data_IF_612603176042
#
_entry.id   IF_612603176042
#
_cell.length_a   1.000
_cell.length_b   1.000
_cell.length_c   1.000
_cell.angle_alpha   90.00
_cell.angle_beta   90.00
_cell.angle_gamma   90.00
#
_symmetry.space_group_name_H-M   'P 1'
#
loop_
_entity.id
_entity.type
_entity.pdbx_description
1 polymer ?
#
# COMPACT_ATOMS: atom_id res chain seq x y z
N UNK A 1 0.90 -28.85 -12.53
CA UNK A 1 0.72 -29.23 -11.21
C UNK A 1 1.72 -29.89 -10.11
N UNK A 2 2.07 -28.45 -9.41
CA UNK A 2 3.33 -29.59 -8.99
C UNK A 2 3.32 -30.04 -7.14
N UNK A 3 3.88 -31.14 -7.43
CA UNK A 3 3.74 -32.14 -6.39
C UNK A 3 4.37 -31.19 -5.24
N UNK A 4 3.16 -30.62 -4.33
CA UNK A 4 3.69 -30.57 -2.98
C UNK A 4 4.23 -31.85 -2.15
N UNK A 5 5.40 -31.57 -1.47
CA UNK A 5 5.70 -32.64 -0.46
C UNK A 5 4.86 -32.41 0.49
N UNK A 6 4.71 -33.99 1.18
CA UNK A 6 3.70 -34.47 2.78
C UNK A 6 4.30 -33.81 3.67
N UNK A 7 5.47 -33.09 3.48
CA UNK A 7 6.14 -32.44 4.46
C UNK A 7 6.02 -31.05 4.45
N UNK A 8 6.18 -30.69 3.30
CA UNK A 8 5.56 -28.77 3.02
C UNK A 8 4.19 -28.93 3.11
N UNK A 9 2.88 -29.75 3.19
CA UNK A 9 1.36 -29.56 3.34
C UNK A 9 1.40 -29.56 4.39
N UNK A 10 2.02 -30.42 5.74
CA UNK A 10 2.04 -30.76 7.13
C UNK A 10 2.28 -29.01 7.52
N UNK A 11 3.57 -28.47 7.06
CA UNK A 11 4.06 -27.01 7.32
C UNK A 11 2.92 -26.17 7.02
N UNK A 12 2.25 -26.28 6.26
CA UNK A 12 1.32 -25.10 5.73
C UNK A 12 0.14 -25.60 6.09
N UNK A 13 0.02 -26.23 6.89
CA UNK A 13 -1.38 -27.34 7.91
C UNK A 13 -0.98 -26.21 9.72
N UNK A 14 0.33 -25.81 9.69
CA UNK A 14 1.12 -24.97 10.53
C UNK A 14 1.87 -26.01 11.62
N UNK A 15 1.93 -27.11 11.06
CA UNK A 15 3.05 -27.88 12.30
C UNK A 15 4.30 -27.87 11.86
N UNK A 16 4.97 -27.74 12.75
CA UNK A 16 6.69 -27.18 12.85
C UNK A 16 7.08 -28.45 12.22
N UNK A 17 8.31 -27.84 11.04
CA UNK A 17 8.92 -28.58 10.46
C UNK A 17 9.93 -30.03 10.87
N UNK A 18 9.60 -29.90 12.35
CA UNK A 18 10.75 -31.02 13.05
C UNK A 18 9.37 -31.95 13.15
N UNK A 19 8.62 -31.45 13.55
CA UNK A 19 7.37 -32.13 14.11
C UNK A 19 6.95 -32.84 12.76
N UNK A 20 6.88 -32.39 11.71
CA UNK A 20 6.23 -32.94 10.36
C UNK A 20 7.34 -33.94 9.62
N UNK A 21 8.82 -33.91 10.37
CA UNK A 21 9.74 -34.86 9.60
C UNK A 21 9.73 -35.94 10.61
N UNK A 22 9.45 -35.60 11.58
CA UNK A 22 9.39 -37.32 12.75
C UNK A 22 8.20 -37.82 12.50
N UNK A 23 6.36 -37.07 12.27
CA UNK A 23 5.46 -38.02 12.29
C UNK A 23 6.00 -38.50 10.53
N UNK A 24 6.37 -38.28 9.75
CA UNK A 24 6.47 -38.93 8.40
C UNK A 24 7.62 -39.69 8.33
N UNK A 25 8.88 -39.79 9.59
CA UNK A 25 9.55 -40.54 9.45
C UNK A 25 9.35 -42.06 10.26
N UNK A 26 8.05 -41.49 11.34
CA UNK A 26 7.55 -42.55 12.43
C UNK A 26 6.83 -43.62 11.57
N UNK A 27 5.70 -42.99 10.53
CA UNK A 27 4.75 -42.90 9.55
C UNK A 27 5.52 -43.66 8.65
N UNK A 28 7.02 -43.94 7.73
CA UNK A 28 7.60 -44.34 7.07
C UNK A 28 7.30 -43.90 5.44
N UNK A 29 6.91 -42.62 5.73
CA UNK A 29 6.51 -41.40 4.54
C UNK A 29 5.51 -42.14 3.57
N UNK A 30 4.44 -42.63 4.26
CA UNK A 30 3.20 -43.15 4.15
C UNK A 30 1.80 -41.97 3.26
N UNK A 31 1.98 -40.91 3.88
CA UNK A 31 1.68 -40.11 3.36
C UNK A 31 1.36 -38.75 4.43
N UNK A 32 0.53 -37.87 3.73
CA UNK A 32 0.18 -36.74 5.39
C UNK A 32 -0.72 -37.42 5.93
N UNK A 33 -1.99 -37.77 5.55
CA UNK A 33 -2.80 -38.60 6.64
C UNK A 33 -2.02 -39.37 7.82
N UNK A 34 -1.59 -40.32 7.18
CA UNK A 34 -0.62 -40.85 8.27
C UNK A 34 -0.15 -40.27 9.72
N UNK A 35 0.99 -39.62 8.56
CA UNK A 35 1.81 -38.62 9.83
C UNK A 35 0.75 -37.59 10.25
N UNK A 36 -0.13 -36.93 10.21
CA UNK A 36 -1.47 -36.42 10.77
C UNK A 36 -1.63 -37.07 11.80
N UNK A 37 -2.13 -38.38 11.96
CA UNK A 37 -2.57 -39.27 12.72
C UNK A 37 -1.44 -39.30 13.95
N UNK A 38 -0.53 -39.69 13.21
CA UNK A 38 0.72 -40.05 14.45
C UNK A 38 0.84 -38.61 15.13
N UNK A 39 0.76 -37.74 14.69
CA UNK A 39 1.01 -35.70 14.96
C UNK A 39 -0.26 -35.55 16.31
N UNK A 40 -1.07 -36.57 16.34
CA UNK A 40 -2.33 -35.95 16.74
C UNK A 40 -2.08 -37.08 18.24
N UNK A 41 -1.66 -38.34 17.95
CA UNK A 41 -1.31 -39.62 19.22
C UNK A 41 -0.07 -39.41 19.67
N UNK A 42 0.87 -38.06 19.78
CA UNK A 42 1.67 -37.62 20.18
C UNK A 42 1.45 -36.42 20.38
N UNK A 43 0.50 -35.61 20.78
CA UNK A 43 0.26 -34.25 21.14
C UNK A 43 0.70 -33.64 22.16
N UNK A 44 1.10 -34.13 23.02
CA UNK A 44 1.01 -33.77 24.31
C UNK A 44 2.41 -34.13 24.75
N UNK A 45 3.36 -34.72 23.85
CA UNK A 45 4.94 -35.05 24.34
C UNK A 45 5.29 -34.04 24.17
N UNK A 46 6.56 -33.59 25.18
CA UNK A 46 7.46 -32.19 24.65
C UNK A 46 8.40 -32.25 24.47
N UNK A 47 9.11 -33.88 24.31
CA UNK A 47 10.21 -34.11 23.89
C UNK A 47 9.96 -34.26 21.85
N UNK A 48 8.69 -33.80 21.95
CA UNK A 48 9.12 -33.87 20.35
C UNK A 48 9.40 -32.49 19.68
N UNK A 49 10.10 -31.72 20.33
CA UNK A 49 10.89 -30.52 20.10
C UNK A 49 11.98 -30.42 19.79
N UNK A 50 12.77 -31.80 20.95
CA UNK A 50 14.23 -31.65 20.88
C UNK A 50 14.92 -32.73 19.60
N UNK A 51 15.77 -31.89 18.91
CA UNK A 51 16.33 -32.52 18.09
C UNK A 51 17.13 -33.57 17.48
N UNK A 52 16.64 -34.44 16.77
CA UNK A 52 17.69 -35.31 16.49
C UNK A 52 18.49 -35.20 15.40
N UNK A 53 19.51 -35.12 16.60
CA UNK A 53 20.81 -36.01 15.91
C UNK A 53 20.82 -37.16 15.69
N UNK A 54 21.01 -37.49 14.51
CA UNK A 54 20.56 -38.85 14.08
C UNK A 54 22.38 -39.39 13.33
N UNK A 55 23.47 -39.88 13.77
CA UNK A 55 23.73 -40.73 13.56
C UNK A 55 24.34 -42.26 14.93
N UNK A 56 23.33 -43.32 14.20
CA UNK A 56 23.72 -44.48 15.59
C UNK A 56 25.26 -44.86 14.83
N UNK A 57 25.31 -46.47 15.52
CA UNK A 57 24.79 -47.13 16.40
C UNK A 57 25.48 -47.83 17.17
N UNK A 58 24.41 -48.46 18.28
CA UNK A 58 24.62 -50.39 19.16
C UNK A 58 25.34 -50.35 20.62
N UNK A 59 25.11 -51.28 21.34
CA UNK A 59 23.56 -50.95 21.99
C UNK A 59 23.43 -51.25 23.34
N UNK A 60 22.49 -51.34 24.20
CA UNK A 60 22.40 -52.61 25.30
C UNK A 60 22.21 -51.97 26.69
N UNK A 61 20.93 -52.09 27.42
CA UNK A 61 20.46 -52.55 29.16
C UNK A 61 20.68 -52.09 29.73
N UNK A 62 19.73 -51.40 30.38
CA UNK A 62 19.69 -51.76 31.75
C UNK A 62 20.62 -52.08 32.88
N UNK A 63 20.19 -51.37 34.32
CA UNK A 63 20.06 -51.73 35.60
C UNK A 63 21.30 -50.85 36.61
N UNK A 64 19.95 -50.27 37.70
CA UNK A 64 19.91 -50.15 39.25
C UNK A 64 20.71 -51.17 39.75
N UNK A 65 21.99 -50.97 40.20
CA UNK A 65 22.29 -51.65 41.91
C UNK A 65 23.43 -50.88 42.18
N UNK A 66 23.05 -50.62 43.24
CA UNK A 66 23.92 -50.31 44.42
C UNK A 66 25.00 -51.22 44.72
N UNK A 67 26.18 -50.71 45.51
CA UNK A 67 26.71 -52.03 45.99
C UNK A 67 27.82 -53.20 45.73
N UNK A 68 29.50 -52.82 46.07
CA UNK A 68 30.31 -53.26 46.93
C UNK A 68 31.21 -52.85 46.96
N UNK A 69 32.31 -52.82 47.85
CA UNK A 69 33.77 -52.79 48.21
C UNK A 69 34.18 -53.70 47.97
N UNK A 70 35.93 -52.97 47.59
CA UNK A 70 37.12 -54.03 47.94
C UNK A 70 37.90 -54.28 46.78
N UNK A 71 38.89 -53.72 46.20
CA UNK A 71 39.78 -54.65 45.77
C UNK A 71 41.31 -54.00 45.52
N UNK A 72 42.21 -54.21 46.30
CA UNK A 72 43.37 -53.48 46.90
C UNK A 72 44.54 -53.57 45.47
N UNK A 73 45.41 -52.36 44.94
CA UNK A 73 46.82 -52.44 44.49
C UNK A 73 46.88 -53.21 43.43
N UNK A 74 47.77 -52.30 42.29
CA UNK A 74 49.24 -52.49 42.02
C UNK A 74 49.46 -51.77 40.64
N UNK A 75 50.42 -50.57 40.94
CA UNK A 75 51.66 -50.29 39.78
C UNK A 75 51.10 -50.01 38.59
N UNK A 76 51.39 -49.05 37.86
CA UNK A 76 51.82 -48.67 36.44
C UNK A 76 51.26 -47.85 36.02
N UNK A 77 50.73 -46.49 36.44
CA UNK A 77 50.52 -45.35 35.93
C UNK A 77 51.48 -44.19 35.78
N UNK A 78 52.48 -44.12 35.49
CA UNK A 78 52.94 -42.90 34.97
C UNK A 78 52.42 -41.61 35.15
N UNK A 79 53.01 -41.06 36.29
CA UNK A 79 52.48 -39.98 37.20
C UNK A 79 52.77 -38.86 35.65
N UNK A 80 51.88 -38.45 34.93
CA UNK A 80 51.62 -37.46 34.43
C UNK A 80 51.85 -36.07 35.42
N UNK A 81 53.27 -35.42 35.75
CA UNK A 81 53.80 -34.71 36.61
C UNK A 81 52.64 -33.24 36.91
N UNK A 82 52.52 -33.06 37.82
CA UNK A 82 51.07 -31.54 38.09
C UNK A 82 50.99 -30.67 37.04
N UNK A 83 52.47 -30.35 37.22
CA UNK A 83 52.91 -29.33 35.94
C UNK A 83 52.89 -29.68 34.41
N UNK A 84 52.53 -30.61 33.91
CA UNK A 84 52.19 -30.86 33.03
C UNK A 84 50.83 -31.48 32.32
N UNK A 85 49.91 -31.43 33.48
CA UNK A 85 48.39 -31.47 33.87
C UNK A 85 48.15 -29.89 33.31
N UNK A 86 48.72 -29.80 33.91
CA UNK A 86 47.96 -27.74 34.20
C UNK A 86 48.39 -27.55 33.14
N UNK A 87 49.69 -27.90 32.23
CA UNK A 87 49.70 -26.97 30.82
C UNK A 87 48.96 -27.82 29.72
N UNK A 88 48.90 -28.66 29.99
CA UNK A 88 47.45 -29.33 28.94
C UNK A 88 46.31 -28.68 29.40
N UNK A 89 45.42 -28.67 30.83
CA UNK A 89 44.77 -28.04 31.08
C UNK A 89 44.25 -26.15 30.42
N UNK A 90 45.33 -25.73 30.66
CA UNK A 90 45.59 -24.33 30.06
C UNK A 90 45.44 -24.20 28.79
N UNK A 91 46.19 -25.18 27.60
CA UNK A 91 45.89 -25.39 26.47
C UNK A 91 45.10 -25.44 25.71
N UNK A 92 43.77 -26.29 26.95
CA UNK A 92 42.82 -26.91 26.71
C UNK A 92 41.64 -25.04 26.87
N UNK A 93 41.76 -24.80 27.86
CA UNK A 93 40.81 -23.40 28.19
C UNK A 93 41.48 -22.65 27.29
N UNK A 94 42.39 -22.64 26.64
CA UNK A 94 42.85 -21.01 26.01
C UNK A 94 42.56 -21.49 24.43
N UNK A 95 42.56 -23.36 23.84
CA UNK A 95 41.60 -23.19 22.60
C UNK A 95 39.82 -23.60 22.47
N UNK A 96 39.31 -23.50 23.70
CA UNK A 96 38.23 -22.95 24.63
C UNK A 96 37.68 -21.80 23.77
N UNK A 97 38.77 -20.97 24.86
CA UNK A 97 38.56 -19.74 25.21
C UNK A 97 38.74 -18.73 23.57
N UNK A 98 39.54 -19.55 22.86
CA UNK A 98 39.91 -18.61 21.45
C UNK A 98 39.15 -19.23 20.25
N UNK A 99 38.15 -20.61 20.69
CA UNK A 99 36.68 -21.07 19.70
C UNK A 99 35.10 -20.24 20.04
N UNK A 100 35.55 -20.09 21.33
CA UNK A 100 34.25 -18.59 22.13
C UNK A 100 34.41 -17.62 21.57
N UNK A 101 35.87 -16.81 21.46
CA UNK A 101 35.36 -15.38 20.61
C UNK A 101 35.40 -15.35 19.21
N UNK A 102 35.60 -16.53 18.41
CA UNK A 102 35.51 -16.40 17.14
C UNK A 102 34.25 -16.68 16.84
N UNK A 103 33.04 -17.38 17.91
CA UNK A 103 31.86 -18.12 17.72
C UNK A 103 30.97 -16.43 18.20
N UNK A 104 31.75 -15.86 19.22
CA UNK A 104 30.78 -14.76 19.67
C UNK A 104 31.03 -13.50 18.64
N UNK A 105 32.11 -13.65 18.19
CA UNK A 105 32.28 -12.49 16.75
C UNK A 105 31.43 -12.58 15.77
N UNK A 106 31.33 -13.86 15.20
CA UNK A 106 30.66 -14.58 14.11
C UNK A 106 29.33 -14.13 14.60
N UNK A 107 28.49 -14.73 15.42
CA UNK A 107 27.09 -13.96 16.03
C UNK A 107 27.14 -12.62 16.47
N UNK A 108 28.05 -11.92 16.31
CA UNK A 108 27.97 -10.48 16.81
C UNK A 108 27.88 -10.28 15.52
N UNK A 109 28.56 -10.48 14.04
CA UNK A 109 28.51 -10.01 12.84
C UNK A 109 27.27 -10.35 12.25
N UNK A 110 26.67 -11.44 12.50
CA UNK A 110 25.43 -12.16 12.40
C UNK A 110 24.02 -10.91 12.60
N UNK A 111 24.29 -10.89 14.34
CA UNK A 111 23.34 -9.95 14.72
C UNK A 111 23.13 -8.41 14.28
N UNK A 112 24.58 -7.98 13.76
CA UNK A 112 24.97 -6.89 13.26
C UNK A 112 24.18 -6.68 11.46
N UNK A 113 24.14 -7.87 10.67
CA UNK A 113 24.07 -7.77 9.44
C UNK A 113 22.44 -8.52 9.15
N UNK A 114 21.47 -8.81 10.35
CA UNK A 114 20.09 -9.03 10.68
C UNK A 114 19.40 -7.68 10.84
N UNK A 115 20.17 -6.92 11.64
CA UNK A 115 19.40 -5.49 12.08
C UNK A 115 19.79 -4.42 10.80
N UNK A 116 20.86 -4.56 10.06
CA UNK A 116 21.24 -3.73 8.98
C UNK A 116 19.83 -4.30 8.00
N UNK A 117 19.81 -5.46 7.96
CA UNK A 117 18.71 -6.40 6.67
C UNK A 117 17.27 -5.56 7.28
N UNK A 118 16.73 -5.35 8.05
CA UNK A 118 15.59 -5.22 9.06
C UNK A 118 15.48 -3.47 8.42
N UNK A 119 16.57 -2.56 8.66
CA UNK A 119 16.65 -1.58 8.13
C UNK A 119 16.58 -1.20 6.80
N UNK A 120 17.72 -1.95 5.97
CA UNK A 120 17.33 -1.85 4.65
C UNK A 120 15.64 -2.74 3.85
N UNK A 121 15.26 -3.30 4.64
CA UNK A 121 13.90 -3.78 4.09
C UNK A 121 13.22 -3.03 4.44
N UNK A 122 13.18 -2.15 5.69
CA UNK A 122 12.27 -1.21 5.66
C UNK A 122 12.35 0.48 4.58
N UNK A 123 13.71 0.43 4.70
CA UNK A 123 13.82 1.50 3.63
C UNK A 123 13.82 1.41 2.34
N UNK A 124 13.97 0.03 1.63
CA UNK A 124 13.42 -0.51 0.14
C UNK A 124 11.86 -0.44 0.03
N UNK A 125 11.04 -0.78 1.17
CA UNK A 125 9.53 -0.74 0.77
C UNK A 125 9.47 1.07 0.82
N UNK A 126 9.87 1.82 1.74
CA UNK A 126 10.04 3.37 1.65
C UNK A 126 10.27 3.82 0.05
N UNK A 127 11.08 2.84 -0.08
CA UNK A 127 12.13 3.56 -1.82
C UNK A 127 11.19 3.04 -2.59
N UNK A 128 10.27 2.35 -2.78
CA UNK A 128 9.82 1.55 -3.47
C UNK A 128 8.26 2.45 -3.66
N UNK A 129 7.93 2.75 -2.65
CA UNK A 129 6.54 4.01 -2.86
C UNK A 129 7.08 4.71 -3.17
N UNK A 130 8.35 5.83 -2.86
CA UNK A 130 8.54 6.74 -3.62
C UNK A 130 8.86 7.13 -5.07
N UNK A 131 9.56 5.54 -5.45
CA UNK A 131 9.82 5.35 -7.25
C UNK A 131 8.51 5.28 -7.49
N UNK A 132 7.07 4.99 -7.13
CA UNK A 132 6.02 4.72 -7.96
C UNK A 132 5.21 6.01 -8.24
N UNK A 133 5.88 6.48 -6.94
CA UNK A 133 5.44 8.61 -6.80
C UNK A 133 5.78 9.01 -8.15
N UNK A 134 7.13 9.27 -8.13
CA UNK A 134 7.70 9.62 -9.02
C UNK A 134 7.64 8.96 -10.36
N UNK A 135 7.66 7.99 -10.38
CA UNK A 135 6.62 7.19 -11.64
C UNK A 135 5.47 7.66 -12.60
N UNK A 136 4.55 8.15 -11.41
CA UNK A 136 3.22 8.87 -11.66
C UNK A 136 3.34 10.18 -12.02
N UNK A 137 4.13 10.53 -11.73
CA UNK A 137 4.50 12.30 -11.53
C UNK A 137 4.98 12.46 -12.87
N UNK A 138 6.34 11.85 -13.05
CA UNK A 138 7.04 11.86 -14.45
C UNK A 138 5.99 11.33 -15.63
N UNK A 139 5.52 10.59 -15.59
CA UNK A 139 4.13 10.53 -17.07
C UNK A 139 3.28 11.12 -16.91
N UNK A 140 2.55 11.98 -15.98
CA UNK A 140 2.10 12.85 -15.71
C UNK A 140 2.93 14.16 -16.72
N UNK A 141 3.92 14.25 -16.37
CA UNK A 141 4.85 15.77 -17.13
C UNK A 141 5.07 15.23 -18.30
N UNK A 142 5.43 13.97 -18.91
CA UNK A 142 5.67 14.04 -20.38
C UNK A 142 4.05 13.74 -21.10
N UNK A 143 3.01 13.04 -20.32
CA UNK A 143 1.67 13.41 -21.12
C UNK A 143 1.69 15.00 -21.49
N UNK A 144 1.61 15.30 -20.56
CA UNK A 144 1.37 17.41 -20.51
C UNK A 144 2.28 18.12 -21.72
N UNK A 145 3.84 17.60 -21.42
CA UNK A 145 4.67 17.87 -23.15
C UNK A 145 4.36 16.79 -23.99
N UNK A 146 3.61 16.25 -24.15
CA UNK A 146 2.95 15.40 -25.72
C UNK A 146 1.88 16.05 -25.72
N UNK A 147 0.42 16.87 -25.27
CA UNK A 147 -0.22 17.35 -25.31
C UNK A 147 0.35 18.51 -26.08
N UNK A 148 0.85 19.00 -25.39
CA UNK A 148 1.56 20.76 -25.61
C UNK A 148 1.81 20.56 -27.07
N UNK A 149 2.88 19.41 -27.55
CA UNK A 149 3.56 19.32 -28.76
C UNK A 149 2.36 19.29 -29.69
N UNK A 150 1.34 18.59 -29.42
CA UNK A 150 0.31 17.76 -30.25
C UNK A 150 -0.44 19.19 -30.58
N UNK A 151 -0.90 20.07 -29.65
CA UNK A 151 -1.45 21.35 -29.84
C UNK A 151 -0.90 22.28 -30.60
N UNK A 152 0.31 22.40 -30.56
CA UNK A 152 0.92 23.56 -31.41
C UNK A 152 1.43 22.53 -32.56
N UNK A 153 1.58 21.10 -33.31
CA UNK A 153 1.64 20.77 -34.66
C UNK A 153 -0.13 20.81 -35.14
N UNK A 154 -0.96 20.83 -34.30
CA UNK A 154 -2.25 20.84 -34.38
C UNK A 154 -2.60 22.65 -35.17
N UNK A 155 -2.33 23.30 -33.99
CA UNK A 155 -2.13 24.80 -34.57
C UNK A 155 -1.48 25.39 -35.67
N UNK A 156 -0.24 24.70 -35.74
CA UNK A 156 0.40 24.46 -37.17
C UNK A 156 -0.27 24.60 -39.00
N UNK A 157 -0.60 23.29 -38.14
CA UNK A 157 -1.70 22.31 -39.50
C UNK A 157 -3.04 23.49 -39.83
N UNK A 158 -3.52 23.65 -38.45
CA UNK A 158 -4.58 25.00 -38.83
C UNK A 158 -4.02 26.09 -39.52
N UNK A 159 -2.66 26.38 -39.28
CA UNK A 159 -2.32 27.83 -39.68
C UNK A 159 -1.95 27.52 -41.11
N UNK A 160 -1.18 26.42 -41.63
CA UNK A 160 -1.23 26.15 -42.86
C UNK A 160 -2.13 26.15 -43.78
N UNK A 161 -3.39 25.52 -43.80
CA UNK A 161 -4.57 25.25 -44.50
C UNK A 161 -5.04 26.96 -44.51
N UNK A 162 -4.95 27.21 -43.62
CA UNK A 162 -5.25 29.35 -43.51
C UNK A 162 -5.01 29.50 -44.43
N UNK A 163 -3.22 29.33 -44.42
CA UNK A 163 -2.15 30.14 -45.39
C UNK A 163 -2.74 29.50 -47.20
N UNK A 164 -2.55 28.12 -46.97
CA UNK A 164 -3.19 27.98 -48.39
C UNK A 164 -4.85 28.49 -48.84
N UNK A 165 -5.52 28.18 -47.87
CA UNK A 165 -6.87 28.60 -48.63
C UNK A 165 -6.74 30.24 -48.76
N UNK A 166 -5.90 30.97 -48.03
CA UNK A 166 -5.87 32.53 -48.39
C UNK A 166 -5.40 32.69 -49.66
N UNK A 167 -3.91 31.89 -49.74
CA UNK A 167 -2.73 31.78 -51.24
C UNK A 167 -4.07 31.57 -52.16
N UNK A 168 -4.94 30.45 -52.44
CA UNK A 168 -5.49 30.32 -53.23
C UNK A 168 -6.76 31.22 -53.64
N UNK A 169 -7.12 31.83 -52.45
CA UNK A 169 -8.30 33.00 -52.68
C UNK A 169 -7.77 34.19 -53.25
N UNK A 170 -6.58 34.46 -52.90
CA UNK A 170 -5.65 35.85 -53.92
C UNK A 170 -5.34 35.48 -54.67
N UNK A 171 -5.00 34.44 -55.30
CA UNK A 171 -4.83 34.37 -56.65
C UNK A 171 -6.08 33.69 -57.68
N UNK A 172 -7.01 33.34 -57.23
CA UNK A 172 -8.54 33.73 -57.76
C UNK A 172 -9.33 34.85 -57.81
N UNK A 173 -9.19 35.43 -56.73
CA UNK A 173 -10.04 36.92 -56.32
C UNK A 173 -8.91 38.05 -56.75
N UNK A 174 -7.63 38.15 -56.80
CA UNK A 174 -7.14 38.92 -57.63
C UNK A 174 -6.84 39.54 -58.70
N UNK A 175 -7.91 38.98 -59.44
CA UNK A 175 -7.98 39.58 -60.81
C UNK A 175 -9.71 40.10 -61.10
N UNK A 176 -9.97 40.23 -59.93
CA UNK A 176 -11.51 41.04 -59.81
C UNK A 176 -11.46 42.59 -59.59
N UNK A 177 -11.64 43.15 -59.80
CA UNK A 177 -11.98 44.79 -60.01
C UNK A 177 -12.77 45.70 -58.83
N UNK A 178 -12.00 46.19 -58.16
CA UNK A 178 -12.86 46.89 -57.27
C UNK A 178 -13.75 48.49 -57.76
N UNK A 179 -15.12 47.95 -57.26
CA UNK A 179 -15.82 49.26 -57.08
C UNK A 179 -16.29 49.68 -55.83
N UNK A 180 -15.95 50.69 -55.60
CA UNK A 180 -16.38 51.70 -54.13
C UNK A 180 -18.25 52.77 -54.45
N UNK A 181 -18.73 51.96 -53.67
CA UNK A 181 -19.88 52.87 -53.49
C UNK A 181 -19.93 53.18 -51.99
N UNK A 182 -20.02 54.73 -51.33
CA UNK A 182 -20.32 55.42 -50.59
C UNK A 182 -21.43 56.22 -49.96
N UNK A 183 -21.26 56.47 -48.95
CA UNK A 183 -23.02 56.65 -48.15
C UNK A 183 -23.41 57.92 -48.44
N UNK A 184 -24.76 57.71 -47.18
CA UNK A 184 -25.22 58.76 -46.95
C UNK A 184 -25.29 59.50 -45.38
N UNK A 185 -25.54 60.21 -45.00
CA UNK A 185 -24.84 61.19 -43.20
C UNK A 185 -25.97 61.72 -42.84
N UNK A 186 -25.93 61.91 -41.43
CA UNK A 186 -26.23 63.07 -40.01
C UNK A 186 -27.71 63.73 -40.29
N UNK A 187 -28.25 64.05 -39.05
CA UNK A 187 -27.89 64.65 -37.69
C UNK A 187 -29.21 64.40 -37.20
N UNK A 188 -29.46 65.51 -35.31
CA UNK A 188 -28.51 65.18 -34.74
C UNK A 188 -29.27 65.27 -32.99
N UNK A 189 -28.60 65.22 -32.09
CA UNK A 189 -29.03 64.57 -30.88
C UNK A 189 -29.26 66.27 -29.60
N UNK A 190 -30.18 65.78 -28.71
CA UNK A 190 -29.94 66.41 -27.21
C UNK A 190 -29.82 65.39 -26.16
N UNK A 191 -29.18 65.74 -25.60
CA UNK A 191 -28.96 65.00 -24.25
C UNK A 191 -29.34 65.45 -22.81
N UNK A 192 -29.78 64.42 -22.73
CA UNK A 192 -30.76 64.85 -20.91
C UNK A 192 -30.70 63.51 -20.43
N UNK A 193 -29.71 63.87 -19.35
CA UNK A 193 -28.95 62.84 -17.80
C UNK A 193 -30.38 61.61 -17.29
N UNK A 194 -29.38 60.38 -16.90
CA UNK A 194 -29.50 59.84 -15.43
C UNK A 194 -30.07 58.65 -15.51
N UNK A 195 -29.34 57.30 -16.18
CA UNK A 195 -30.05 56.22 -15.25
C UNK A 195 -28.89 55.35 -15.22
N UNK A 196 -28.54 54.34 -14.23
CA UNK A 196 -27.15 53.37 -14.20
C UNK A 196 -27.46 52.84 -15.12
N UNK A 197 -26.44 52.77 -15.97
CA UNK A 197 -25.38 51.53 -16.66
C UNK A 197 -25.39 50.11 -15.91
N UNK A 198 -26.56 49.18 -16.79
CA UNK A 198 -26.17 47.79 -15.99
C UNK A 198 -25.24 47.30 -17.19
N UNK A 199 -23.91 47.29 -16.37
CA UNK A 199 -22.78 46.32 -16.99
C UNK A 199 -24.07 45.03 -18.17
N UNK A 200 -23.71 45.30 -19.22
CA UNK A 200 -23.63 43.79 -20.42
C UNK A 200 -23.53 43.05 -19.70
N UNK A 201 -23.97 42.20 -19.74
CA UNK A 201 -23.55 40.99 -19.26
C UNK A 201 -22.74 39.70 -20.39
N UNK A 202 -22.16 39.84 -20.33
CA UNK A 202 -21.79 38.35 -21.15
C UNK A 202 -22.10 37.49 -21.09
N UNK A 203 -22.56 36.09 -21.64
CA UNK A 203 -22.83 35.08 -21.53
C UNK A 203 -22.22 34.59 -20.55
N UNK A 204 -22.64 34.34 -19.22
CA UNK A 204 -21.50 33.91 -18.36
C UNK A 204 -21.33 32.21 -18.51
N UNK A 205 -19.40 32.51 -18.77
CA UNK A 205 -19.04 30.77 -19.00
C UNK A 205 -19.00 30.21 -17.73
N UNK A 206 -19.60 29.06 -18.06
CA UNK A 206 -19.96 28.07 -16.72
C UNK A 206 -18.69 28.00 -16.36
N UNK A 207 -18.46 28.71 -15.20
CA UNK A 207 -16.99 28.14 -14.19
C UNK A 207 -17.24 26.88 -14.05
N UNK A 208 -16.68 25.73 -14.42
CA UNK A 208 -16.64 24.60 -13.84
C UNK A 208 -15.75 25.06 -12.80
N UNK A 209 -16.33 24.25 -11.29
CA UNK A 209 -14.93 24.17 -10.56
C UNK A 209 -14.80 22.68 -9.96
N UNK A 210 -13.53 22.74 -9.79
CA UNK A 210 -12.88 20.92 -9.44
C UNK A 210 -13.01 20.95 -7.72
N UNK A 211 -13.55 21.93 -7.54
CA UNK A 211 -13.34 21.25 -5.52
C UNK A 211 -15.04 21.92 -5.35
N UNK A 212 -15.30 21.10 -4.57
CA UNK A 212 -16.75 21.44 -3.58
C UNK A 212 -16.51 21.50 -2.14
N UNK A 213 -16.86 22.45 -1.47
CA UNK A 213 -17.41 22.66 -0.26
C UNK A 213 -18.77 22.02 0.44
N UNK A 214 -18.73 21.18 1.24
CA UNK A 214 -20.02 20.80 1.81
C UNK A 214 -19.83 21.09 2.89
N UNK A 215 -20.83 21.81 3.87
CA UNK A 215 -21.39 21.97 5.19
C UNK A 215 -22.60 20.22 5.28
N UNK A 216 -22.19 20.00 6.35
CA UNK A 216 -23.36 18.87 6.50
C UNK A 216 -23.40 19.18 7.99
N UNK A 217 -25.32 19.51 8.22
CA UNK A 217 -25.72 19.96 9.65
C UNK A 217 -26.45 18.51 10.52
N UNK A 218 -25.92 18.42 11.13
CA UNK A 218 -26.30 16.95 12.15
C UNK A 218 -27.50 17.09 13.25
N UNK A 219 -27.97 16.35 13.68
CA UNK A 219 -28.87 16.07 14.66
C UNK A 219 -28.76 16.40 15.67
N UNK A 220 -27.52 16.88 16.48
CA UNK A 220 -27.31 17.33 17.68
C UNK A 220 -27.19 18.64 17.17
N UNK A 221 -27.50 19.12 16.03
CA UNK A 221 -27.21 20.72 15.84
C UNK A 221 -25.84 21.11 15.54
N UNK A 222 -25.05 20.62 16.03
CA UNK A 222 -23.31 20.38 15.14
C UNK A 222 -23.11 20.67 13.65
N UNK A 223 -22.38 21.03 12.76
CA UNK A 223 -21.99 21.10 11.61
C UNK A 223 -20.74 20.91 11.44
N UNK A 224 -20.84 19.41 10.38
CA UNK A 224 -19.34 19.36 9.81
C UNK A 224 -18.98 20.07 8.57
N UNK A 225 -17.76 20.76 8.48
CA UNK A 225 -17.66 21.29 6.90
C UNK A 225 -16.28 20.54 6.35
N UNK A 226 -16.32 19.90 5.55
CA UNK A 226 -15.02 19.76 4.57
C UNK A 226 -15.42 19.78 3.08
N UNK A 227 -14.51 19.77 2.29
CA UNK A 227 -14.03 20.37 1.33
C UNK A 227 -13.97 19.06 0.15
N UNK A 228 -14.49 18.29 -0.45
CA UNK A 228 -14.32 17.34 -1.50
C UNK A 228 -14.03 17.86 -2.56
N UNK A 229 -13.64 16.81 -4.24
CA UNK A 229 -13.33 17.12 -4.95
C UNK A 229 -14.57 16.74 -5.88
N UNK A 230 -14.71 18.03 -6.84
CA UNK A 230 -15.96 17.83 -7.95
C UNK A 230 -16.22 16.01 -8.91
N UNK A 231 -15.24 15.84 -8.89
CA UNK A 231 -15.20 14.05 -9.33
C UNK A 231 -15.29 12.95 -8.04
N UNK A 232 -15.79 13.47 -6.96
CA UNK A 232 -15.84 12.53 -5.98
C UNK A 232 -17.54 12.27 -5.39
N UNK A 233 -17.35 11.25 -5.44
CA UNK A 233 -18.64 10.23 -5.41
C UNK A 233 -19.50 10.99 -3.98
N UNK A 234 -20.77 10.62 -3.94
CA UNK A 234 -21.43 11.17 -2.69
C UNK A 234 -21.23 10.31 -1.79
N UNK A 235 -20.66 9.06 -1.96
CA UNK A 235 -20.84 8.13 -0.90
C UNK A 235 -19.46 8.46 -0.07
N UNK A 236 -18.68 9.16 -0.24
CA UNK A 236 -17.71 10.03 0.08
C UNK A 236 -18.26 10.72 1.82
N UNK A 237 -19.02 12.07 1.53
CA UNK A 237 -19.75 12.58 1.99
C UNK A 237 -20.29 11.79 3.34
N UNK A 238 -21.01 10.51 2.66
CA UNK A 238 -21.61 9.67 4.18
C UNK A 238 -20.52 8.62 4.92
N UNK A 239 -19.48 8.45 4.26
CA UNK A 239 -18.13 7.94 5.02
C UNK A 239 -17.55 9.09 5.96
N UNK A 240 -17.50 10.21 5.51
CA UNK A 240 -16.75 11.55 6.34
C UNK A 240 -18.01 11.43 7.59
N UNK A 241 -19.51 11.58 7.36
CA UNK A 241 -20.17 11.78 8.15
C UNK A 241 -20.38 10.39 9.03
N UNK A 242 -20.16 9.17 8.97
CA UNK A 242 -20.36 8.23 9.71
C UNK A 242 -18.77 8.19 10.83
N UNK A 243 -17.51 9.13 10.49
CA UNK A 243 -16.67 8.74 10.81
C UNK A 243 -16.82 9.74 11.74
N UNK A 244 -17.23 10.71 11.66
CA UNK A 244 -16.76 12.15 12.41
C UNK A 244 -18.21 12.72 12.99
N UNK A 245 -19.14 11.55 13.07
CA UNK A 245 -20.03 11.74 13.81
C UNK A 245 -20.29 10.71 15.09
N UNK A 246 -20.00 11.19 16.38
CA UNK A 246 -19.66 10.37 17.57
C UNK A 246 -20.87 9.96 18.05
N UNK A 247 -22.14 10.63 17.87
CA UNK A 247 -23.61 10.28 18.35
C UNK A 247 -23.92 9.49 17.68
N UNK A 248 -23.48 8.65 16.66
CA UNK A 248 -24.89 8.48 15.21
C UNK A 248 -23.91 7.55 14.97
N UNK A 249 -22.52 6.57 14.94
CA UNK A 249 -21.92 5.83 14.52
C UNK A 249 -23.12 4.03 14.13
N UNK A 250 -23.33 3.97 13.05
CA UNK A 250 -24.43 2.74 13.08
C UNK A 250 -25.94 3.12 12.82
N UNK A 251 -26.83 4.08 12.99
CA UNK A 251 -27.85 4.85 12.24
C UNK A 251 -27.83 4.58 11.30
N UNK A 252 -29.09 4.15 10.23
CA UNK A 252 -29.40 4.78 8.95
C UNK A 252 -30.29 6.11 8.89
N UNK A 253 -29.02 7.05 8.13
CA UNK A 253 -29.60 8.54 7.63
C UNK A 253 -29.43 8.21 6.51
N UNK A 254 -30.05 9.80 6.04
CA UNK A 254 -30.35 10.04 4.63
C UNK A 254 -29.72 11.33 4.61
N UNK A 255 -29.37 11.59 3.64
CA UNK A 255 -28.81 12.88 3.37
C UNK A 255 -30.09 13.35 2.59
N UNK A 256 -30.12 15.07 2.99
CA UNK A 256 -30.94 16.06 2.12
C UNK A 256 -30.37 17.30 2.12
N UNK A 257 -30.38 17.77 0.99
CA UNK A 257 -30.21 19.61 0.29
C UNK A 257 -31.57 20.08 0.93
N UNK A 258 -31.31 21.47 1.43
CA UNK A 258 -32.29 22.77 1.81
C UNK A 258 -32.92 23.16 0.78
N UNK A 259 -32.53 23.57 -0.51
CA UNK A 259 -32.90 23.76 -1.71
C UNK A 259 -32.16 23.38 -2.88
N UNK A 260 -32.57 23.13 -3.83
CA UNK A 260 -33.99 22.51 -3.72
C UNK A 260 -34.38 21.52 -2.91
N UNK A 261 -35.14 20.80 -2.27
CA UNK A 261 -34.99 20.11 -1.20
C UNK A 261 -34.89 18.76 -1.69
N UNK A 262 -34.17 18.39 -1.91
CA UNK A 262 -33.52 16.50 -2.39
C UNK A 262 -33.42 15.74 -1.15
N UNK A 263 -34.07 14.10 -1.53
CA UNK A 263 -33.53 13.64 -0.29
C UNK A 263 -32.55 12.34 -1.04
N UNK A 264 -31.45 12.40 -1.11
CA UNK A 264 -30.70 11.11 -1.72
C UNK A 264 -30.73 10.00 -1.38
N UNK A 265 -30.89 9.25 -2.57
CA UNK A 265 -30.91 7.54 -2.11
C UNK A 265 -29.54 6.81 -2.38
N UNK A 266 -29.17 5.60 -2.61
CA UNK A 266 -28.02 4.92 -2.90
C UNK A 266 -28.13 4.84 -3.74
N UNK A 267 -28.98 4.82 -4.85
CA UNK A 267 -28.34 5.31 -6.50
C UNK A 267 -27.87 6.60 -6.73
N UNK A 268 -28.09 7.59 -5.57
CA UNK A 268 -27.26 8.93 -5.73
C UNK A 268 -25.79 8.65 -5.20
N UNK A 269 -25.79 7.83 -4.67
CA UNK A 269 -24.42 8.11 -3.72
C UNK A 269 -23.33 7.96 -4.61
N UNK A 270 -23.23 6.68 -5.39
CA UNK A 270 -23.09 6.51 -6.81
C UNK A 270 -22.37 7.77 -7.91
N UNK A 271 -23.20 8.59 -7.91
CA UNK A 271 -22.63 9.93 -8.48
C UNK A 271 -21.64 10.86 -7.98
N UNK A 272 -21.18 11.64 -8.98
CA UNK A 272 -19.91 12.76 -8.26
C UNK A 272 -21.08 13.99 -8.20
N UNK A 273 -20.45 14.74 -6.71
CA UNK A 273 -20.76 15.63 -6.42
C UNK A 273 -20.75 16.56 -7.67
N UNK A 274 -20.54 16.85 -8.80
CA UNK A 274 -20.84 17.82 -10.07
C UNK A 274 -22.09 17.82 -10.57
N UNK A 275 -21.78 15.87 -10.57
CA UNK A 275 -23.36 15.74 -11.64
C UNK A 275 -24.59 15.77 -10.43
N UNK A 276 -24.42 15.94 -9.00
CA UNK A 276 -25.39 16.00 -8.31
C UNK A 276 -26.00 17.38 -7.72
N UNK A 277 -24.86 18.57 -8.46
CA UNK A 277 -25.95 20.15 -8.50
C UNK A 277 -24.84 20.67 -7.34
N UNK A 278 -23.95 19.96 -6.69
CA UNK A 278 -23.58 20.23 -5.24
C UNK A 278 -22.10 21.15 -4.94
N UNK A 279 -21.53 21.26 -6.67
CA UNK A 279 -20.51 21.86 -6.60
C UNK A 279 -20.68 23.87 -6.54
N UNK A 280 -20.59 24.95 -6.28
CA UNK A 280 -19.11 24.75 -5.42
C UNK A 280 -19.30 24.32 -4.11
N UNK A 281 -20.49 24.69 -3.73
CA UNK A 281 -20.74 24.61 -2.44
C UNK A 281 -22.12 24.05 -1.54
N UNK A 282 -22.63 23.01 -1.14
CA UNK A 282 -23.69 22.70 -0.97
C UNK A 282 -23.88 22.79 0.94
N UNK A 283 -25.27 23.06 1.05
CA UNK A 283 -25.50 22.58 2.51
C UNK A 283 -26.28 21.18 2.48
N UNK A 284 -25.58 19.75 3.16
CA UNK A 284 -26.53 18.90 3.24
C UNK A 284 -26.98 18.57 5.04
N UNK A 285 -27.72 18.11 4.88
CA UNK A 285 -28.83 17.65 6.78
C UNK A 285 -28.85 16.33 6.44
N UNK A 286 -28.73 15.40 7.84
CA UNK A 286 -28.53 14.44 7.84
C UNK A 286 -30.10 14.39 8.46
N UNK A 287 -31.27 13.01 8.08
CA UNK A 287 -32.05 13.03 8.54
C UNK A 287 -32.33 11.65 8.84
N UNK A 288 -33.05 11.73 9.93
CA UNK A 288 -33.27 9.63 10.38
C UNK A 288 -34.09 9.41 8.90
N UNK A 289 -33.40 7.97 8.50
CA UNK A 289 -34.39 7.28 7.74
C UNK A 289 -35.74 6.93 8.37
#
# INVERSE_FOLDING_TARGET
MSDTSALESLVEMGFTQNRAKKALAATGNQGIESAMDWLVEHEDDPDIEEEIETSEPVPEETESTEMTEDMDTSAGRAFLTEEEKEKQTKRMMELIAQKQREREEREKREKIEQEKQRRKQGQELSAIRQRLQEQEMQKLADDRRKEKQEELKARERVREKIARDKAERARKFGGATAEPVSPPAETPIPASALSPSSPTQEPPVKKEYDQCRIQIRLLDGSALSQTFRAREQLAAVRVYVELNWPGGAGEPFNLLTTFPRRVFTEDDMEKPLQELGLVPSAVLIVAKK
#
